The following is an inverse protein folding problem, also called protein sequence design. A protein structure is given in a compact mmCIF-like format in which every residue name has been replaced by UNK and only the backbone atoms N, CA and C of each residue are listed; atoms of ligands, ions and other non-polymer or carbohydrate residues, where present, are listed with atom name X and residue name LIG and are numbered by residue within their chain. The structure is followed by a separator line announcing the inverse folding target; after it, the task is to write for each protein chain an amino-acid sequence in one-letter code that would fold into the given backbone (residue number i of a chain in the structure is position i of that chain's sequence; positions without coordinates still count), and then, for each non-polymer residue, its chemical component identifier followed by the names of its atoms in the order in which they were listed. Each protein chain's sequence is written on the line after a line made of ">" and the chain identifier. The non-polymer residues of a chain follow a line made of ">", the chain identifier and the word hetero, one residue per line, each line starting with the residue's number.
data_IF_996812366812
#
_entry.id   IF_996812366812
#
_cell.length_a   1.000
_cell.length_b   1.000
_cell.length_c   1.000
_cell.angle_alpha   90.00
_cell.angle_beta   90.00
_cell.angle_gamma   90.00
#
_symmetry.space_group_name_H-M   'P 1'
#
loop_
_entity.id
_entity.type
_entity.pdbx_description
1 polymer ?
#
# COMPACT_ATOMS: atom_id res chain seq x y z
N UNK A 1 8.37 -39.71 -22.70
CA UNK A 1 9.01 -38.32 -21.65
C UNK A 1 8.54 -37.28 -21.81
N UNK A 2 7.76 -37.08 -23.06
CA UNK A 2 6.88 -35.88 -23.11
C UNK A 2 5.59 -35.70 -21.59
N UNK A 3 4.68 -36.58 -21.81
CA UNK A 3 3.35 -36.69 -20.27
C UNK A 3 3.69 -36.79 -18.89
N UNK A 4 5.43 -37.43 -19.16
CA UNK A 4 5.77 -36.76 -17.66
C UNK A 4 6.50 -35.29 -17.37
N UNK A 5 6.80 -34.78 -18.37
CA UNK A 5 7.10 -33.74 -18.10
C UNK A 5 6.10 -32.45 -18.36
N UNK A 6 5.00 -32.53 -18.91
CA UNK A 6 3.81 -31.82 -19.24
C UNK A 6 3.12 -32.07 -17.78
N UNK A 7 3.10 -33.29 -17.01
CA UNK A 7 2.35 -33.71 -15.96
C UNK A 7 3.04 -32.70 -15.16
N UNK A 8 4.57 -32.73 -14.62
CA UNK A 8 5.43 -31.47 -13.57
C UNK A 8 5.07 -30.39 -14.13
N UNK A 9 4.66 -30.14 -14.89
CA UNK A 9 4.52 -28.57 -15.66
C UNK A 9 3.31 -28.57 -15.21
N UNK A 10 1.98 -28.98 -15.39
CA UNK A 10 1.13 -28.80 -15.20
C UNK A 10 0.72 -28.85 -13.26
N UNK A 11 2.10 -29.62 -12.51
CA UNK A 11 1.50 -29.61 -11.13
C UNK A 11 1.89 -28.81 -10.28
N UNK A 12 3.23 -28.07 -10.80
CA UNK A 12 3.93 -26.82 -10.26
C UNK A 12 3.13 -25.57 -10.88
N UNK A 13 2.17 -25.20 -11.86
CA UNK A 13 1.62 -24.42 -12.64
C UNK A 13 0.23 -24.69 -11.19
N UNK A 14 -0.59 -25.77 -11.45
CA UNK A 14 -1.23 -25.38 -10.05
C UNK A 14 -1.16 -25.23 -8.81
N UNK A 15 0.15 -25.48 -8.01
CA UNK A 15 0.62 -25.19 -7.17
C UNK A 15 0.81 -24.07 -7.02
N UNK A 16 1.48 -23.03 -7.79
CA UNK A 16 1.71 -21.79 -7.96
C UNK A 16 0.36 -21.06 -7.66
N UNK A 17 -0.76 -21.26 -8.52
CA UNK A 17 -1.90 -20.83 -8.85
C UNK A 17 -2.48 -21.20 -7.12
N UNK A 18 -2.42 -22.16 -6.16
CA UNK A 18 -3.49 -22.31 -5.37
C UNK A 18 -2.00 -20.87 -4.34
N UNK A 19 -0.75 -21.08 -4.20
CA UNK A 19 -0.40 -20.63 -3.68
C UNK A 19 -0.57 -18.52 -3.53
N UNK A 20 -0.86 -18.64 -4.63
CA UNK A 20 -1.37 -17.07 -5.44
C UNK A 20 -2.80 -16.62 -4.87
N UNK A 21 -3.78 -17.60 -5.07
CA UNK A 21 -4.96 -17.45 -4.10
C UNK A 21 -4.94 -17.08 -3.03
N UNK A 22 -3.89 -18.20 -1.66
CA UNK A 22 -4.06 -18.04 -0.62
C UNK A 22 -3.12 -16.79 -0.15
N UNK A 23 -2.16 -15.96 -0.99
CA UNK A 23 -1.44 -14.75 -0.88
C UNK A 23 -2.29 -13.82 -1.06
N UNK A 24 -3.24 -13.77 -1.93
CA UNK A 24 -4.13 -12.55 -2.22
C UNK A 24 -5.68 -12.74 -2.35
N UNK A 25 -6.00 -14.05 -1.30
CA UNK A 25 -7.12 -14.12 -1.13
C UNK A 25 -8.02 -12.93 -0.36
N UNK A 26 -7.18 -12.36 0.47
CA UNK A 26 -7.43 -11.22 1.65
C UNK A 26 -7.68 -9.43 1.00
N UNK A 27 -7.32 -9.60 -0.75
CA UNK A 27 -7.16 -8.76 -1.18
C UNK A 27 -8.36 -7.53 -0.88
N UNK A 28 -9.12 -7.72 -1.36
CA UNK A 28 -11.09 -7.37 -1.33
C UNK A 28 -10.57 -6.71 0.29
N UNK A 29 -11.13 -7.43 1.11
CA UNK A 29 -10.74 -6.60 2.56
C UNK A 29 -10.05 -5.67 2.84
N UNK A 30 -8.50 -6.07 2.46
CA UNK A 30 -7.67 -5.21 2.42
C UNK A 30 -7.87 -3.49 1.72
N UNK A 31 -8.45 -3.98 1.12
CA UNK A 31 -8.47 -2.65 0.59
C UNK A 31 -10.14 -1.85 0.85
N UNK A 32 -10.87 -2.39 1.35
CA UNK A 32 -11.89 -1.57 2.25
C UNK A 32 -11.50 -1.16 3.45
N UNK A 33 -10.27 -1.91 4.11
CA UNK A 33 -9.60 -1.50 5.37
C UNK A 33 -8.97 -0.28 4.97
N UNK A 34 -8.18 -0.15 4.00
CA UNK A 34 -7.51 0.72 3.78
C UNK A 34 -8.50 2.25 3.89
N UNK A 35 -9.49 2.18 3.07
CA UNK A 35 -10.28 3.50 3.26
C UNK A 35 -11.00 3.64 4.34
N UNK A 36 -10.77 3.09 5.31
CA UNK A 36 -11.18 2.89 7.11
C UNK A 36 -10.19 3.95 7.45
N UNK A 37 -8.74 2.86 7.02
CA UNK A 37 -7.59 3.79 7.80
C UNK A 37 -7.07 5.42 7.23
N UNK A 38 -7.61 5.65 6.41
CA UNK A 38 -7.88 6.91 5.51
C UNK A 38 -8.43 8.01 6.32
N UNK A 39 -9.78 7.53 6.70
CA UNK A 39 -10.65 8.42 7.45
C UNK A 39 -10.21 8.40 9.14
N UNK A 40 -9.48 7.23 9.66
CA UNK A 40 -9.10 7.58 10.82
C UNK A 40 -7.59 8.36 10.64
N UNK A 41 -6.81 8.06 9.83
CA UNK A 41 -5.58 9.40 9.82
C UNK A 41 -6.25 10.47 9.85
N UNK A 42 -7.42 11.03 8.63
CA UNK A 42 -8.01 12.34 8.70
C UNK A 42 -8.60 12.61 9.54
N UNK A 43 -9.26 11.80 10.20
CA UNK A 43 -9.79 12.18 12.01
C UNK A 43 -8.51 12.47 12.92
N UNK A 44 -8.07 11.93 12.82
CA UNK A 44 -6.62 12.24 13.26
C UNK A 44 -5.63 13.71 13.21
N UNK A 45 -5.63 13.80 12.36
CA UNK A 45 -5.39 14.79 11.92
C UNK A 45 -6.05 16.30 11.93
N UNK A 46 -7.42 16.19 12.03
CA UNK A 46 -8.33 16.96 12.36
C UNK A 46 -8.67 17.19 14.29
N UNK A 47 -7.78 16.36 14.91
CA UNK A 47 -8.10 16.44 16.42
C UNK A 47 -7.31 17.97 16.68
N UNK A 48 -7.30 18.27 18.05
CA UNK A 48 -6.25 19.12 18.60
C UNK A 48 -5.60 18.34 19.43
N UNK A 49 -4.22 18.78 19.50
CA UNK A 49 -2.82 18.54 20.23
C UNK A 49 -3.42 18.37 21.48
N UNK A 50 -3.10 17.51 22.18
CA UNK A 50 -3.23 17.10 23.98
C UNK A 50 -4.53 16.53 24.53
N UNK A 51 -5.34 16.14 23.63
CA UNK A 51 -6.67 15.40 23.78
C UNK A 51 -5.84 13.76 23.94
N UNK A 52 -6.14 13.25 25.43
CA UNK A 52 -5.94 11.75 25.54
C UNK A 52 -6.67 11.17 24.39
N UNK A 53 -7.73 11.06 24.75
CA UNK A 53 -8.93 10.68 23.18
C UNK A 53 -8.05 10.00 22.20
N UNK A 54 -7.07 11.19 21.30
CA UNK A 54 -6.39 10.90 20.39
C UNK A 54 -5.62 10.67 20.39
N UNK A 55 -4.84 10.38 21.42
CA UNK A 55 -3.61 9.46 21.79
C UNK A 55 -3.98 7.95 21.58
N UNK A 56 -5.22 7.56 22.13
CA UNK A 56 -5.77 6.39 22.63
C UNK A 56 -6.04 6.10 21.08
N UNK A 57 -6.87 6.77 20.41
CA UNK A 57 -6.96 6.58 18.94
C UNK A 57 -5.86 6.31 18.06
N UNK A 58 -4.44 6.76 18.20
CA UNK A 58 -3.80 6.76 17.58
C UNK A 58 -2.65 5.47 17.87
N UNK A 59 -2.85 5.37 19.15
CA UNK A 59 -2.46 3.48 19.58
C UNK A 59 -3.06 2.62 18.75
N UNK A 60 -4.62 2.32 18.47
CA UNK A 60 -5.29 1.50 18.10
C UNK A 60 -5.08 1.99 16.76
N UNK A 61 -5.01 3.21 15.90
CA UNK A 61 -4.58 3.00 14.08
C UNK A 61 -3.03 2.24 14.60
N UNK A 62 -2.05 2.48 15.06
CA UNK A 62 -1.00 1.76 15.21
C UNK A 62 -1.10 0.20 15.23
N UNK A 63 -1.94 -0.28 16.33
CA UNK A 63 -1.92 -1.54 16.07
C UNK A 63 -2.36 -2.29 15.27
N UNK A 64 -3.96 -1.88 14.41
CA UNK A 64 -4.30 -2.23 13.28
C UNK A 64 -3.19 -2.08 12.18
N UNK A 65 -2.50 -1.22 11.60
CA UNK A 65 -1.52 -1.03 11.20
C UNK A 65 -0.75 -2.21 11.13
N UNK A 66 0.41 -2.48 12.38
CA UNK A 66 0.79 -3.81 12.67
C UNK A 66 0.03 -5.31 12.51
N UNK A 67 -1.10 -5.25 12.89
CA UNK A 67 -2.10 -6.37 12.08
C UNK A 67 -1.81 -6.50 10.81
N UNK A 68 -1.80 -5.59 9.88
CA UNK A 68 -2.00 -5.73 8.49
C UNK A 68 -0.55 -5.81 7.91
N UNK A 69 0.46 -5.30 8.59
CA UNK A 69 1.76 -5.75 8.26
C UNK A 69 2.00 -7.27 8.16
N UNK A 70 1.89 -7.94 9.68
CA UNK A 70 1.72 -9.71 9.97
C UNK A 70 0.83 -9.96 8.48
N UNK A 71 -0.20 -9.48 8.15
CA UNK A 71 -0.75 -10.16 7.22
C UNK A 71 -0.48 -9.89 5.47
N UNK A 72 0.82 -9.31 5.53
CA UNK A 72 1.50 -8.82 4.33
C UNK A 72 1.09 -7.47 3.65
N UNK A 73 0.50 -6.49 4.36
CA UNK A 73 -0.02 -5.42 3.71
C UNK A 73 1.52 -4.43 4.53
N UNK A 74 2.20 -4.17 3.53
CA UNK A 74 3.06 -2.81 3.74
C UNK A 74 2.86 -1.68 3.12
N UNK A 75 3.28 -0.62 3.71
CA UNK A 75 3.22 0.59 2.96
C UNK A 75 4.04 0.98 1.82
N UNK A 76 3.64 1.92 0.95
CA UNK A 76 4.62 2.43 -0.36
C UNK A 76 5.01 3.64 0.16
N UNK A 77 6.59 3.21 0.29
CA UNK A 77 7.72 4.64 0.52
C UNK A 77 7.37 5.54 -0.58
N UNK A 78 7.00 6.90 -0.70
CA UNK A 78 6.83 7.35 -1.96
C UNK A 78 7.68 8.88 -1.86
N UNK A 79 7.38 9.65 -0.36
CA UNK A 79 8.23 11.09 -0.62
C UNK A 79 9.80 10.81 -0.43
N UNK A 80 9.97 12.03 -1.66
CA UNK A 80 11.22 12.18 -1.72
C UNK A 80 11.78 10.57 -2.95
N UNK A 81 11.25 9.39 -2.94
CA UNK A 81 11.36 9.05 -4.37
C UNK A 81 11.26 9.46 -5.80
N UNK A 82 11.74 8.92 -6.68
CA UNK A 82 11.53 8.88 -7.79
C UNK A 82 10.14 8.10 -7.95
N UNK A 83 9.41 9.08 -8.68
CA UNK A 83 7.74 8.38 -9.38
C UNK A 83 7.94 6.87 -10.26
N UNK A 84 7.11 6.35 -10.11
CA UNK A 84 6.79 4.93 -10.44
C UNK A 84 5.35 4.85 -10.67
N UNK A 85 5.26 4.06 -12.20
CA UNK A 85 3.60 4.29 -12.32
C UNK A 85 2.85 3.14 -11.59
N UNK A 86 3.81 2.22 -11.57
CA UNK A 86 3.57 0.71 -11.03
C UNK A 86 3.37 0.85 -9.46
N UNK A 87 3.80 1.73 -8.75
CA UNK A 87 3.40 2.51 -7.10
C UNK A 87 2.66 3.05 -7.21
N UNK A 88 3.13 4.76 -8.06
CA UNK A 88 2.46 5.68 -7.82
C UNK A 88 1.29 5.93 -8.99
N UNK A 89 -0.32 6.79 -8.23
CA UNK A 89 -0.76 7.68 -9.42
C UNK A 89 -0.34 9.10 -8.65
N UNK A 90 0.19 9.87 -9.71
CA UNK A 90 0.37 11.59 -10.09
C UNK A 90 -0.76 12.21 -10.40
N UNK A 91 -1.25 12.60 -9.58
CA UNK A 91 -2.80 13.55 -9.86
C UNK A 91 -2.67 14.80 -9.56
N UNK A 92 -1.55 15.40 -9.21
CA UNK A 92 -0.67 17.04 -9.42
C UNK A 92 0.74 17.04 -9.66
N UNK A 93 1.23 18.23 -10.34
CA UNK A 93 2.42 18.75 -10.19
C UNK A 93 2.91 19.99 -9.72
N UNK A 94 3.89 20.00 -8.83
CA UNK A 94 4.29 21.25 -8.48
C UNK A 94 6.07 21.79 -8.54
N UNK A 95 6.02 23.29 -8.64
CA UNK A 95 7.43 23.32 -9.01
C UNK A 95 7.77 23.07 -7.78
N UNK A 96 9.16 22.29 -7.55
CA UNK A 96 9.77 22.14 -5.52
C UNK A 96 11.20 22.48 -5.93
N UNK A 97 11.41 23.79 -4.97
CA UNK A 97 12.72 23.46 -4.64
C UNK A 97 13.84 22.89 -3.94
N UNK A 98 13.27 21.89 -3.07
CA UNK A 98 13.41 20.83 -2.12
C UNK A 98 13.70 19.80 -3.35
N UNK A 99 12.95 19.09 -4.37
CA UNK A 99 13.08 17.90 -4.79
C UNK A 99 13.39 18.16 -6.65
N UNK A 100 14.17 17.26 -6.98
CA UNK A 100 14.51 16.93 -8.30
C UNK A 100 13.48 17.11 -9.66
N UNK A 101 13.18 17.22 -10.62
CA UNK A 101 12.18 16.97 -11.65
C UNK A 101 11.82 15.24 -11.45
N UNK A 102 10.70 14.96 -11.49
CA UNK A 102 10.35 13.83 -11.39
C UNK A 102 9.83 13.11 -9.96
N UNK A 103 10.55 13.83 -9.15
CA UNK A 103 10.42 13.09 -7.28
C UNK A 103 9.16 13.49 -7.18
N UNK A 104 8.74 12.39 -5.96
CA UNK A 104 7.11 13.06 -5.38
C UNK A 104 7.67 13.66 -3.99
N UNK A 105 6.75 14.91 -3.93
CA UNK A 105 6.98 15.88 -3.17
C UNK A 105 5.99 16.16 -2.11
N UNK A 106 4.66 15.20 -2.42
CA UNK A 106 3.91 14.92 -1.23
C UNK A 106 2.93 13.79 -1.84
N UNK A 107 2.17 13.14 -0.64
CA UNK A 107 1.98 11.89 -0.47
C UNK A 107 0.47 12.07 -0.11
N UNK A 108 -0.59 12.60 -0.69
CA UNK A 108 -2.00 12.88 -1.02
C UNK A 108 -2.87 11.58 0.38
N UNK A 109 -2.47 10.37 -0.57
CA UNK A 109 -2.87 9.24 -0.03
C UNK A 109 -2.08 7.66 0.10
N UNK A 110 -1.82 7.46 0.99
CA UNK A 110 -0.89 6.62 1.09
C UNK A 110 -1.56 4.96 0.08
N UNK A 111 -0.08 4.77 -0.35
CA UNK A 111 -0.06 3.45 -1.41
C UNK A 111 -0.07 2.00 -0.15
N UNK A 112 -0.27 1.06 -0.66
CA UNK A 112 0.01 -0.11 -0.31
C UNK A 112 -0.23 -1.57 -1.12
N UNK A 113 1.10 -2.65 -0.90
CA UNK A 113 1.17 -3.81 -1.26
C UNK A 113 0.55 -4.81 -0.30
N UNK A 114 -0.15 -5.88 -1.05
CA UNK A 114 -0.01 -6.85 -0.63
C UNK A 114 0.69 -8.24 -0.74
N UNK A 115 1.84 -8.44 0.10
CA UNK A 115 2.79 -9.48 -0.56
C UNK A 115 3.46 -9.07 -1.58
N UNK A 116 3.20 -9.33 -2.97
CA UNK A 116 4.17 -8.32 -3.93
C UNK A 116 3.33 -7.77 -4.85
N UNK A 117 1.62 -7.72 -4.48
CA UNK A 117 0.78 -7.13 -5.39
C UNK A 117 0.80 -5.30 -5.13
N UNK A 118 0.26 -4.83 -5.93
CA UNK A 118 -0.35 -3.27 -5.12
C UNK A 118 -1.97 -3.37 -5.62
N UNK A 119 -1.99 -3.15 -4.21
CA UNK A 119 -3.47 -3.23 -3.64
C UNK A 119 -3.92 -1.85 -4.08
N UNK A 120 -3.00 -1.03 -3.31
CA UNK A 120 -3.68 0.46 -4.01
C UNK A 120 -2.53 1.69 -3.94
N UNK A 121 -1.96 2.22 -5.21
CA UNK A 121 -0.81 2.87 -5.19
C UNK A 121 -1.20 4.13 -4.88
N UNK A 122 0.09 4.60 -4.26
CA UNK A 122 0.17 6.06 -3.73
C UNK A 122 -0.42 6.94 -4.28
N UNK A 123 -1.29 8.51 -4.16
CA UNK A 123 -1.43 9.51 -4.26
C UNK A 123 -0.57 10.38 -4.26
N UNK A 124 0.08 11.01 -4.97
CA UNK A 124 1.04 11.53 -5.16
C UNK A 124 1.24 12.92 -6.02
N UNK A 125 2.27 14.12 -5.33
CA UNK A 125 2.97 15.38 -6.27
C UNK A 125 3.87 15.08 -6.63
N UNK A 126 4.12 15.25 -7.96
CA UNK A 126 5.23 15.06 -8.31
C UNK A 126 6.14 16.43 -8.81
N UNK A 127 7.41 16.79 -8.47
CA UNK A 127 8.23 17.97 -9.06
C UNK A 127 8.32 17.71 -10.72
N UNK A 128 8.00 19.30 -10.95
CA UNK A 128 7.99 19.21 -12.41
C UNK A 128 9.12 19.19 -13.11
#
# INVERSE_FOLDING_TARGET
>A
MRLMADFQNFKRRTEKEKSDIYAFANEKIVKELLDVIDNFERALAAGNDGDKFLEGMEMILKQLLSVLERAGVSEIKCLGEDFDPNFHNAVMTEDSTEYESGKVTEVLQKGYILNSRVVRPAMVKVAN
#
